data_IF_918143831608
#
_entry.id   IF_918143831608
#
_cell.length_a   1.000
_cell.length_b   1.000
_cell.length_c   1.000
_cell.angle_alpha   90.00
_cell.angle_beta   90.00
_cell.angle_gamma   90.00
#
_symmetry.space_group_name_H-M   'P 1'
#
loop_
_entity.id
_entity.type
_entity.pdbx_description
1 polymer ?
#
# COMPACT_ATOMS: atom_id res chain seq x y z
N UNK A 1 49.20 23.57 -12.24
CA UNK A 1 48.23 24.92 -12.56
C UNK A 1 47.73 25.52 -13.74
N UNK A 2 48.76 26.30 -14.61
CA UNK A 2 48.71 26.74 -16.17
C UNK A 2 48.11 25.81 -16.79
N UNK A 3 48.38 25.06 -17.04
CA UNK A 3 47.95 24.04 -18.43
C UNK A 3 46.15 23.51 -18.39
N UNK A 4 45.72 23.19 -16.64
CA UNK A 4 44.56 22.70 -16.26
C UNK A 4 43.56 24.37 -16.53
N UNK A 5 43.67 24.98 -16.52
CA UNK A 5 43.12 26.35 -16.39
C UNK A 5 42.90 26.84 -18.16
N UNK A 6 43.67 26.47 -18.88
CA UNK A 6 43.77 26.94 -20.23
C UNK A 6 42.77 25.72 -21.13
N UNK A 7 42.47 24.54 -20.89
CA UNK A 7 41.89 23.49 -21.14
C UNK A 7 40.21 23.65 -20.53
N UNK A 8 40.24 24.46 -19.38
CA UNK A 8 39.07 24.98 -18.73
C UNK A 8 38.74 25.71 -19.42
N UNK A 9 39.19 26.73 -19.88
CA UNK A 9 38.71 27.75 -20.42
C UNK A 9 38.28 27.94 -22.36
N UNK A 10 39.01 27.01 -22.62
CA UNK A 10 38.89 26.35 -24.12
C UNK A 10 37.44 25.59 -24.25
N UNK A 11 37.21 24.53 -23.25
CA UNK A 11 35.82 24.02 -23.46
C UNK A 11 35.03 24.90 -23.07
N UNK A 12 35.03 26.03 -21.92
CA UNK A 12 33.86 26.74 -21.69
C UNK A 12 33.67 28.29 -22.68
N UNK A 13 34.93 27.88 -23.78
CA UNK A 13 34.57 29.08 -24.78
C UNK A 13 33.81 28.32 -25.79
N UNK A 14 33.98 26.75 -26.07
CA UNK A 14 33.38 26.04 -27.14
C UNK A 14 31.77 25.97 -26.99
N UNK A 15 31.56 25.94 -25.70
CA UNK A 15 30.11 25.75 -25.16
C UNK A 15 29.52 27.16 -25.45
N UNK A 16 30.36 28.08 -24.76
CA UNK A 16 29.60 29.37 -24.91
C UNK A 16 29.62 30.07 -26.67
N UNK A 17 30.32 29.37 -27.45
CA UNK A 17 30.02 29.90 -28.63
C UNK A 17 28.97 28.92 -29.59
N UNK A 18 28.83 27.65 -28.67
CA UNK A 18 28.11 27.10 -29.36
C UNK A 18 26.52 27.69 -28.96
N UNK A 19 26.55 27.89 -28.10
CA UNK A 19 24.81 28.42 -27.49
C UNK A 19 24.71 29.89 -28.58
N UNK A 20 26.10 30.24 -28.26
CA UNK A 20 25.47 32.16 -29.89
C UNK A 20 25.09 31.81 -31.41
N UNK A 21 24.55 30.46 -31.38
CA UNK A 21 24.55 30.01 -33.05
C UNK A 21 23.32 29.20 -32.86
N UNK A 22 22.22 29.93 -32.15
CA UNK A 22 20.83 29.85 -32.37
C UNK A 22 20.73 30.64 -33.56
N UNK A 23 21.24 30.92 -34.93
CA UNK A 23 21.27 32.09 -35.51
C UNK A 23 19.54 32.52 -35.85
N UNK A 24 19.53 33.30 -35.68
CA UNK A 24 18.04 33.70 -36.29
C UNK A 24 18.22 33.33 -37.80
N UNK A 25 16.67 32.94 -38.37
CA UNK A 25 17.14 32.64 -39.67
C UNK A 25 15.96 33.71 -40.08
N UNK A 26 16.58 35.28 -40.42
CA UNK A 26 16.56 36.17 -40.76
C UNK A 26 16.12 35.58 -42.56
N UNK A 27 14.73 36.09 -42.61
CA UNK A 27 14.36 36.04 -44.49
C UNK A 27 14.47 37.07 -44.99
N UNK A 28 15.43 37.05 -45.97
CA UNK A 28 15.47 38.77 -46.47
C UNK A 28 14.63 38.44 -47.59
N UNK A 29 13.45 39.39 -47.87
CA UNK A 29 12.54 39.47 -48.83
C UNK A 29 13.08 40.76 -49.70
N UNK A 30 13.01 40.58 -51.07
CA UNK A 30 13.50 41.43 -51.86
C UNK A 30 11.91 41.74 -52.84
N UNK A 31 11.53 43.03 -53.74
CA UNK A 31 11.21 43.57 -54.19
C UNK A 31 12.14 44.27 -55.15
N UNK A 32 11.92 44.10 -56.37
CA UNK A 32 11.95 45.35 -57.59
C UNK A 32 10.74 45.73 -57.84
N UNK A 33 11.39 47.23 -58.21
CA UNK A 33 10.72 48.12 -58.33
C UNK A 33 11.16 48.91 -59.59
N UNK A 34 10.15 49.02 -60.36
CA UNK A 34 10.24 49.88 -61.55
C UNK A 34 10.29 51.47 -61.51
N UNK A 35 10.85 52.24 -62.70
CA UNK A 35 10.11 53.46 -62.61
C UNK A 35 8.77 53.79 -63.02
N UNK A 36 8.16 54.56 -61.96
CA UNK A 36 7.11 55.20 -62.10
C UNK A 36 5.93 54.30 -60.73
N UNK A 37 5.16 53.75 -61.11
CA UNK A 37 4.24 53.62 -59.64
C UNK A 37 4.65 51.87 -59.73
N UNK A 38 4.43 51.37 -58.74
CA UNK A 38 4.74 49.90 -58.13
C UNK A 38 3.53 49.95 -56.62
N UNK A 39 2.98 48.69 -56.49
CA UNK A 39 1.82 48.47 -55.77
C UNK A 39 3.00 47.54 -54.67
N UNK A 40 3.30 47.40 -53.73
CA UNK A 40 3.66 47.08 -52.50
C UNK A 40 2.99 46.43 -51.22
N UNK A 41 2.98 45.10 -51.22
CA UNK A 41 2.54 45.29 -49.34
C UNK A 41 3.27 45.55 -48.91
N UNK A 42 3.31 46.21 -47.10
CA UNK A 42 4.71 46.61 -46.71
C UNK A 42 4.96 45.44 -45.75
N UNK A 43 6.16 45.03 -46.01
CA UNK A 43 6.42 43.45 -45.44
C UNK A 43 6.93 43.75 -43.87
N UNK A 44 6.28 44.86 -43.39
CA UNK A 44 6.92 44.53 -41.66
C UNK A 44 5.92 44.22 -40.43
N UNK A 45 6.70 43.65 -39.84
CA UNK A 45 5.98 42.99 -38.72
C UNK A 45 5.24 43.81 -37.10
N UNK A 46 5.37 45.00 -37.17
CA UNK A 46 4.77 45.93 -36.14
C UNK A 46 4.61 47.47 -37.67
N UNK A 47 4.00 48.19 -36.73
CA UNK A 47 3.91 49.79 -37.29
C UNK A 47 5.12 50.34 -37.28
N UNK A 48 6.04 51.17 -38.48
CA UNK A 48 6.62 51.40 -38.53
C UNK A 48 6.61 53.14 -39.29
N UNK A 49 7.60 53.62 -39.18
CA UNK A 49 7.44 55.28 -39.76
C UNK A 49 7.64 55.47 -41.03
N UNK A 50 6.90 56.23 -41.90
CA UNK A 50 7.23 56.08 -43.29
C UNK A 50 8.45 56.20 -43.93
N UNK A 51 8.87 57.06 -43.44
CA UNK A 51 10.26 57.33 -43.53
C UNK A 51 11.41 56.47 -43.47
N UNK A 52 11.63 56.16 -42.36
CA UNK A 52 12.29 54.78 -41.88
C UNK A 52 11.61 53.66 -42.94
N UNK A 53 10.72 53.15 -43.02
CA UNK A 53 10.48 51.76 -43.84
C UNK A 53 10.69 51.84 -45.20
N UNK A 54 11.44 53.04 -45.52
CA UNK A 54 11.59 52.64 -46.90
C UNK A 54 12.74 53.65 -47.32
N UNK A 55 13.28 53.96 -46.16
CA UNK A 55 14.89 54.62 -45.94
C UNK A 55 15.78 54.28 -47.11
N UNK A 56 15.86 53.29 -47.53
CA UNK A 56 17.17 52.41 -48.31
C UNK A 56 16.71 52.92 -50.03
N UNK A 57 15.32 53.49 -50.15
CA UNK A 57 15.04 53.92 -51.48
C UNK A 57 14.57 54.95 -52.04
N UNK A 58 14.85 55.71 -50.45
CA UNK A 58 14.05 56.95 -50.03
C UNK A 58 14.78 58.08 -51.37
N UNK A 59 15.78 58.09 -51.64
CA UNK A 59 16.33 58.94 -52.63
C UNK A 59 15.57 59.08 -53.79
N UNK A 60 15.11 58.09 -54.39
CA UNK A 60 14.05 57.37 -55.36
C UNK A 60 12.88 57.56 -55.17
N UNK A 61 12.34 57.90 -54.13
CA UNK A 61 10.89 57.43 -54.13
C UNK A 61 10.28 59.83 -54.43
N UNK A 62 9.38 59.49 -55.48
CA UNK A 62 8.72 60.88 -55.75
C UNK A 62 7.75 60.87 -54.57
N UNK A 63 6.97 59.67 -54.54
CA UNK A 63 5.34 59.43 -53.41
C UNK A 63 5.11 58.25 -52.71
N UNK A 64 4.66 58.53 -52.11
CA UNK A 64 4.10 57.08 -50.85
C UNK A 64 2.39 57.26 -50.80
N UNK A 65 1.80 56.79 -51.00
CA UNK A 65 0.07 56.46 -51.09
C UNK A 65 -0.38 55.38 -50.28
N UNK A 66 -1.09 55.19 -49.24
CA UNK A 66 -2.02 54.44 -48.60
C UNK A 66 -3.09 54.88 -48.96
N UNK A 67 -4.36 54.21 -48.30
CA UNK A 67 -5.92 54.42 -48.56
C UNK A 67 -6.09 55.87 -47.56
N UNK A 68 -5.13 55.78 -46.69
CA UNK A 68 -5.62 57.04 -46.01
C UNK A 68 -4.65 57.95 -46.06
N UNK A 69 -3.25 58.32 -46.89
CA UNK A 69 -2.77 59.31 -46.71
C UNK A 69 -1.64 59.00 -47.42
N UNK A 70 -0.85 60.38 -47.73
CA UNK A 70 0.65 60.30 -48.80
C UNK A 70 1.81 61.02 -47.99
N UNK A 71 2.62 60.51 -48.32
CA UNK A 71 4.12 60.72 -48.13
C UNK A 71 5.27 61.57 -49.21
N UNK A 72 5.53 62.08 -49.33
CA UNK A 72 6.71 62.67 -50.26
C UNK A 72 7.76 63.49 -49.72
N UNK A 73 9.08 62.87 -49.88
CA UNK A 73 10.22 63.35 -48.95
C UNK A 73 11.08 64.87 -49.42
N UNK A 74 10.11 65.23 -50.31
CA UNK A 74 9.96 66.62 -50.77
C UNK A 74 9.63 67.55 -49.69
N UNK A 75 8.29 67.21 -49.11
CA UNK A 75 7.34 68.18 -48.16
C UNK A 75 7.54 68.21 -47.15
N UNK A 76 7.56 69.18 -46.56
CA UNK A 76 7.99 69.47 -44.99
C UNK A 76 7.20 67.99 -44.06
N UNK A 77 7.39 68.09 -43.35
CA UNK A 77 6.41 66.83 -42.39
C UNK A 77 5.63 67.04 -41.89
N UNK A 78 5.31 68.30 -41.72
CA UNK A 78 3.41 68.49 -41.56
C UNK A 78 2.85 68.77 -42.68
N UNK A 79 3.14 68.37 -43.46
CA UNK A 79 2.17 68.08 -45.19
C UNK A 79 2.13 66.71 -45.40
N UNK A 80 2.76 65.84 -44.56
CA UNK A 80 3.05 64.17 -45.12
C UNK A 80 1.61 63.61 -43.88
N UNK A 81 0.77 63.28 -44.43
CA UNK A 81 -0.36 62.39 -43.96
C UNK A 81 0.00 61.20 -43.24
N UNK A 82 0.82 60.44 -44.05
CA UNK A 82 0.88 59.33 -43.60
C UNK A 82 2.28 59.06 -43.01
N UNK A 83 2.03 58.77 -41.92
CA UNK A 83 3.41 58.78 -41.07
C UNK A 83 4.04 57.50 -40.50
N UNK A 84 3.13 56.55 -40.66
CA UNK A 84 3.28 54.96 -40.36
C UNK A 84 2.68 54.08 -41.53
N UNK A 85 3.14 53.13 -41.69
CA UNK A 85 2.89 52.28 -42.47
C UNK A 85 2.38 50.82 -41.73
N UNK A 86 1.28 50.40 -41.73
CA UNK A 86 0.73 48.77 -40.66
C UNK A 86 1.15 47.45 -41.36
N UNK A 87 1.74 46.74 -40.60
CA UNK A 87 1.58 45.36 -41.10
C UNK A 87 0.10 44.83 -41.92
N UNK A 88 0.76 43.98 -43.09
CA UNK A 88 0.10 43.77 -44.20
C UNK A 88 -1.17 45.05 -44.98
N UNK A 89 -0.67 46.21 -44.87
CA UNK A 89 -1.35 47.06 -45.48
C UNK A 89 -0.24 46.95 -47.36
N UNK A 90 -1.31 47.56 -48.24
CA UNK A 90 -1.11 47.90 -49.27
C UNK A 90 -0.53 49.39 -49.51
N UNK A 91 0.58 49.64 -50.26
CA UNK A 91 1.15 51.17 -50.75
C UNK A 91 1.43 51.16 -51.96
N UNK A 92 0.84 52.12 -52.53
CA UNK A 92 1.42 52.71 -53.58
C UNK A 92 2.59 53.59 -53.77
N UNK A 93 3.84 52.98 -54.26
CA UNK A 93 5.41 53.15 -54.32
C UNK A 93 5.58 54.59 -55.79
N UNK A 94 5.60 56.02 -56.03
CA UNK A 94 6.07 56.25 -57.44
C UNK A 94 8.20 56.12 -57.14
N UNK A 95 8.43 55.65 -57.67
CA UNK A 95 10.31 55.88 -57.55
C UNK A 95 10.42 56.30 -59.42
N UNK A 96 11.84 57.34 -59.22
CA UNK A 96 12.44 57.89 -60.23
C UNK A 96 12.64 57.33 -61.09
N UNK A 97 13.44 56.05 -61.09
CA UNK A 97 14.41 54.88 -61.45
C UNK A 97 13.96 53.82 -61.01
N UNK A 98 14.72 52.55 -61.44
CA UNK A 98 14.61 50.71 -61.00
C UNK A 98 15.30 50.47 -59.65
N UNK A 99 15.05 50.16 -58.97
CA UNK A 99 15.78 49.67 -57.44
C UNK A 99 14.97 48.84 -56.72
N UNK A 100 15.74 48.24 -55.73
CA UNK A 100 15.27 47.31 -55.02
C UNK A 100 14.88 47.39 -53.50
N UNK A 101 13.82 46.96 -53.23
CA UNK A 101 13.23 47.17 -51.67
C UNK A 101 13.71 46.01 -51.02
N UNK A 102 14.84 45.66 -50.43
CA UNK A 102 15.22 44.89 -49.26
C UNK A 102 14.22 44.54 -48.10
N UNK A 103 13.90 43.48 -47.24
CA UNK A 103 13.62 43.93 -45.79
C UNK A 103 14.19 42.44 -45.11
N UNK A 104 14.51 42.78 -44.15
CA UNK A 104 14.85 41.43 -43.41
C UNK A 104 13.55 41.20 -42.25
N UNK A 105 13.07 40.23 -42.71
CA UNK A 105 11.98 39.82 -41.56
C UNK A 105 12.82 38.58 -40.63
N UNK A 106 12.73 38.64 -39.65
CA UNK A 106 13.08 38.39 -38.10
C UNK A 106 11.84 36.81 -38.21
N UNK A 107 12.31 35.74 -38.12
CA UNK A 107 11.36 35.00 -37.87
C UNK A 107 11.11 34.39 -36.42
N UNK A 108 10.70 35.55 -35.32
CA UNK A 108 10.07 35.34 -34.26
C UNK A 108 8.58 34.75 -34.47
N UNK A 109 8.67 33.54 -34.08
CA UNK A 109 7.21 33.41 -33.86
C UNK A 109 6.18 33.81 -34.35
N UNK A 110 5.85 33.84 -35.56
CA UNK A 110 4.13 33.59 -35.85
C UNK A 110 3.54 32.54 -35.55
N UNK A 111 3.58 32.60 -34.34
CA UNK A 111 2.28 32.32 -33.69
C UNK A 111 1.44 32.85 -33.41
N UNK A 112 0.24 33.23 -34.33
CA UNK A 112 -0.91 33.67 -34.15
C UNK A 112 -1.68 32.59 -33.03
N UNK A 113 -1.22 32.71 -31.97
CA UNK A 113 -2.30 32.03 -30.76
C UNK A 113 -3.18 32.93 -30.71
N UNK A 114 -4.49 32.84 -31.59
CA UNK A 114 -6.20 32.65 -31.05
C UNK A 114 -6.39 32.45 -29.67
N UNK A 115 -5.49 33.01 -28.95
CA UNK A 115 -5.82 33.10 -27.17
C UNK A 115 -7.38 33.54 -26.84
N UNK A 116 -7.82 33.08 -27.92
CA UNK A 116 -9.61 33.15 -27.37
C UNK A 116 -9.80 31.91 -26.04
N UNK A 117 -9.66 32.04 -24.94
CA UNK A 117 -9.81 31.57 -23.87
C UNK A 117 -11.83 30.86 -23.83
N UNK A 118 -11.70 29.53 -24.58
CA UNK A 118 -13.45 29.27 -24.82
C UNK A 118 -14.03 29.30 -23.46
N UNK A 119 -14.96 30.16 -23.41
CA UNK A 119 -15.76 29.94 -21.71
C UNK A 119 -16.31 28.33 -21.90
N UNK A 120 -16.93 27.35 -21.09
CA UNK A 120 -17.58 26.39 -21.01
C UNK A 120 -19.07 27.07 -21.84
N UNK A 121 -19.80 27.90 -21.40
CA UNK A 121 -20.67 28.36 -22.04
C UNK A 121 -20.35 28.48 -23.71
N UNK A 122 -19.21 28.89 -24.40
CA UNK A 122 -18.53 28.48 -25.47
C UNK A 122 -18.49 27.10 -26.26
N UNK A 123 -18.02 25.95 -25.72
CA UNK A 123 -17.84 24.82 -25.80
C UNK A 123 -19.42 23.99 -25.32
N UNK A 124 -20.60 24.05 -24.59
CA UNK A 124 -21.59 23.12 -24.64
C UNK A 124 -22.57 24.28 -26.01
N UNK A 125 -22.42 25.78 -25.95
CA UNK A 125 -23.03 26.17 -27.87
C UNK A 125 -22.93 25.15 -28.47
N UNK A 126 -21.49 24.88 -29.14
CA UNK A 126 -20.83 23.83 -29.78
C UNK A 126 -21.98 22.42 -29.79
N UNK A 127 -22.03 21.89 -28.21
CA UNK A 127 -21.92 20.52 -28.15
C UNK A 127 -21.53 20.20 -26.73
N UNK A 128 -22.62 19.94 -25.96
CA UNK A 128 -21.93 19.56 -24.42
C UNK A 128 -21.58 18.15 -24.45
N UNK A 129 -20.92 17.33 -25.23
CA UNK A 129 -20.53 16.28 -25.14
C UNK A 129 -18.57 16.03 -25.29
N UNK A 130 -18.24 15.58 -24.11
CA UNK A 130 -16.99 14.93 -23.98
C UNK A 130 -17.06 14.00 -24.47
N UNK A 131 -16.69 13.43 -26.37
CA UNK A 131 -16.22 12.34 -26.31
C UNK A 131 -15.43 11.55 -26.43
N UNK A 132 -14.27 11.60 -25.31
CA UNK A 132 -13.05 11.15 -24.69
C UNK A 132 -13.08 10.99 -23.21
N UNK A 133 -11.59 11.03 -23.23
CA UNK A 133 -11.11 11.21 -21.43
C UNK A 133 -10.86 12.49 -21.17
N UNK A 134 -11.22 12.74 -19.86
CA UNK A 134 -11.10 13.69 -19.03
C UNK A 134 -9.91 13.42 -18.08
N UNK A 135 -8.51 14.25 -18.34
CA UNK A 135 -7.39 14.20 -17.47
C UNK A 135 -6.69 15.58 -16.83
N UNK A 136 -6.75 15.04 -15.40
CA UNK A 136 -6.00 16.10 -14.14
C UNK A 136 -7.61 16.75 -13.93
N UNK A 137 -8.44 15.88 -13.64
CA UNK A 137 -9.43 16.18 -12.76
C UNK A 137 -8.39 16.25 -11.25
N UNK A 138 -8.90 17.20 -10.73
CA UNK A 138 -8.24 17.28 -9.16
C UNK A 138 -9.36 16.77 -8.37
N UNK A 139 -9.48 16.45 -6.72
CA UNK A 139 -10.35 15.58 -5.95
C UNK A 139 -11.57 16.67 -5.84
N UNK A 140 -12.37 16.06 -5.63
CA UNK A 140 -13.75 16.84 -5.95
C UNK A 140 -13.95 17.57 -4.11
N UNK A 141 -14.32 18.84 -4.29
CA UNK A 141 -14.04 19.94 -3.36
C UNK A 141 -15.33 20.28 -2.76
N UNK A 142 -16.45 20.65 -3.94
CA UNK A 142 -18.04 21.07 -4.03
C UNK A 142 -18.59 19.99 -3.91
N UNK A 143 -19.98 20.15 -3.63
CA UNK A 143 -21.14 18.87 -4.14
C UNK A 143 -21.23 18.85 -5.34
N UNK A 144 -21.17 19.53 -6.41
CA UNK A 144 -21.61 19.12 -7.94
C UNK A 144 -19.89 19.37 -8.68
N UNK A 145 -18.84 18.87 -8.43
CA UNK A 145 -17.44 18.35 -8.78
C UNK A 145 -17.88 17.13 -9.15
N UNK A 146 -16.86 17.17 -10.78
CA UNK A 146 -17.22 15.50 -11.38
C UNK A 146 -16.11 14.98 -10.77
N UNK A 147 -16.25 13.36 -10.74
CA UNK A 147 -15.44 12.89 -9.47
C UNK A 147 -14.50 11.49 -10.26
N UNK A 148 -12.60 12.06 -10.35
CA UNK A 148 -12.18 11.10 -11.03
C UNK A 148 -13.03 9.41 -10.56
N UNK A 149 -12.45 8.60 -11.59
CA UNK A 149 -12.56 6.93 -10.94
C UNK A 149 -12.09 6.45 -9.93
N UNK A 150 -10.59 6.72 -9.26
CA UNK A 150 -9.89 6.46 -8.81
C UNK A 150 -10.42 6.85 -7.16
N UNK A 151 -11.45 8.33 -7.19
CA UNK A 151 -11.59 8.10 -5.58
C UNK A 151 -12.91 7.89 -5.81
N UNK A 152 -14.10 7.44 -6.51
CA UNK A 152 -14.93 6.43 -6.83
C UNK A 152 -14.59 5.00 -6.20
N UNK A 153 -13.82 4.77 -7.14
CA UNK A 153 -13.10 3.04 -6.54
C UNK A 153 -12.53 2.88 -5.12
N UNK A 154 -11.78 4.02 -4.64
CA UNK A 154 -11.72 4.32 -3.59
C UNK A 154 -12.86 4.12 -2.51
N UNK A 155 -13.84 4.98 -2.63
CA UNK A 155 -15.15 5.18 -2.08
C UNK A 155 -16.11 3.79 -1.78
N UNK A 156 -15.59 3.26 -2.87
CA UNK A 156 -16.49 1.64 -3.19
C UNK A 156 -15.34 0.60 -2.24
N UNK A 157 -14.21 0.58 -2.21
CA UNK A 157 -13.57 -0.48 -1.66
C UNK A 157 -13.75 0.54 -0.14
N UNK A 158 -13.91 1.20 0.51
CA UNK A 158 -14.42 1.45 2.21
C UNK A 158 -15.82 1.16 2.38
N UNK A 159 -16.44 1.50 1.52
CA UNK A 159 -18.21 0.78 1.68
C UNK A 159 -17.63 -0.54 2.06
N UNK A 160 -17.53 -1.46 1.09
CA UNK A 160 -17.09 -2.73 1.18
C UNK A 160 -16.41 -3.08 2.97
N UNK A 161 -15.44 -2.57 2.63
CA UNK A 161 -14.70 -2.76 3.78
C UNK A 161 -15.47 -2.32 5.76
N UNK A 162 -16.25 -1.66 5.32
CA UNK A 162 -16.80 -1.02 6.51
C UNK A 162 -18.27 -2.32 6.34
N UNK A 163 -19.03 -2.33 5.55
CA UNK A 163 -19.96 -3.53 5.42
C UNK A 163 -19.53 -5.18 5.88
N UNK A 164 -18.35 -5.19 6.20
CA UNK A 164 -17.54 -6.29 5.85
C UNK A 164 -17.50 -6.37 7.64
N UNK A 165 -17.14 -5.08 7.92
CA UNK A 165 -16.98 -4.82 9.89
C UNK A 165 -18.54 -5.29 10.29
N UNK A 166 -19.16 -4.59 9.62
CA UNK A 166 -20.73 -4.53 10.01
C UNK A 166 -20.97 -6.03 10.39
N UNK A 167 -20.75 -6.76 9.21
CA UNK A 167 -21.33 -8.25 9.28
C UNK A 167 -20.43 -8.92 10.38
N UNK A 168 -19.47 -8.91 10.20
CA UNK A 168 -18.13 -9.80 11.72
C UNK A 168 -18.77 -9.16 13.08
N UNK A 169 -19.15 -7.88 13.14
CA UNK A 169 -19.62 -7.34 14.44
C UNK A 169 -20.85 -8.10 15.00
N UNK A 170 -22.01 -8.39 13.91
CA UNK A 170 -22.98 -9.47 14.05
C UNK A 170 -22.93 -10.27 14.20
N UNK A 171 -21.90 -11.08 13.75
CA UNK A 171 -21.39 -12.74 13.49
C UNK A 171 -21.01 -12.52 15.25
N UNK A 172 -20.14 -11.80 15.82
CA UNK A 172 -19.66 -11.62 17.41
C UNK A 172 -20.86 -11.85 18.15
N UNK A 173 -21.86 -10.48 17.76
CA UNK A 173 -23.48 -10.69 18.56
C UNK A 173 -23.88 -12.18 18.43
N UNK A 174 -23.98 -12.84 17.49
CA UNK A 174 -24.34 -14.45 17.41
C UNK A 174 -23.97 -15.37 17.54
N UNK A 175 -22.23 -15.14 18.08
CA UNK A 175 -21.72 -16.05 18.79
C UNK A 175 -21.06 -16.81 18.00
N UNK A 176 -20.83 -16.69 16.38
CA UNK A 176 -19.95 -17.25 15.33
C UNK A 176 -18.65 -16.82 14.92
N UNK A 177 -18.43 -16.05 15.50
CA UNK A 177 -17.59 -14.94 15.79
C UNK A 177 -16.90 -14.47 17.03
N UNK A 178 -15.43 -14.01 17.40
CA UNK A 178 -14.80 -13.70 18.63
C UNK A 178 -13.98 -12.16 17.82
N UNK A 179 -13.87 -11.01 18.72
CA UNK A 179 -12.93 -10.17 18.03
C UNK A 179 -12.00 -10.23 19.37
N UNK A 180 -11.00 -10.44 18.60
CA UNK A 180 -10.09 -9.53 19.66
C UNK A 180 -9.04 -7.86 19.76
N UNK A 181 -8.67 -7.82 20.54
CA UNK A 181 -7.91 -6.39 21.01
C UNK A 181 -7.83 -5.77 19.81
N UNK A 182 -7.23 -5.86 19.10
CA UNK A 182 -6.78 -5.55 17.52
C UNK A 182 -8.37 -5.20 16.71
N UNK A 183 -9.03 -5.39 16.91
CA UNK A 183 -10.21 -5.93 16.31
C UNK A 183 -10.27 -7.04 15.26
N UNK A 184 -9.37 -7.98 15.23
CA UNK A 184 -9.52 -9.01 14.27
C UNK A 184 -10.34 -9.94 14.76
N UNK A 185 -11.45 -10.21 13.68
CA UNK A 185 -12.13 -11.45 13.73
C UNK A 185 -11.43 -13.35 13.44
N UNK A 186 -12.65 -13.72 14.05
CA UNK A 186 -12.26 -15.21 14.15
C UNK A 186 -13.21 -15.96 13.94
N UNK A 187 -13.37 -16.93 13.80
CA UNK A 187 -14.26 -18.14 13.64
C UNK A 187 -15.03 -19.15 14.77
N UNK A 188 -16.01 -19.30 15.21
CA UNK A 188 -15.82 -20.06 16.33
C UNK A 188 -16.50 -21.34 15.83
N UNK A 189 -15.78 -22.44 16.72
CA UNK A 189 -16.39 -23.51 16.02
C UNK A 189 -16.57 -24.19 17.49
N UNK A 190 -18.01 -24.73 17.55
CA UNK A 190 -18.68 -25.62 18.55
C UNK A 190 -17.96 -27.02 18.34
N UNK A 191 -17.90 -27.50 19.60
CA UNK A 191 -17.29 -29.14 20.07
C UNK A 191 -18.09 -29.71 20.93
N UNK A 192 -18.87 -30.42 20.37
CA UNK A 192 -19.68 -31.79 21.63
C UNK A 192 -18.55 -32.57 22.11
N UNK A 193 -18.58 -32.31 23.28
CA UNK A 193 -17.27 -32.77 24.34
C UNK A 193 -18.10 -34.56 24.90
N UNK A 194 -17.79 -35.26 25.30
CA UNK A 194 -18.35 -36.41 26.59
C UNK A 194 -17.39 -36.19 27.44
N UNK A 195 -18.31 -36.27 29.02
CA UNK A 195 -17.80 -35.99 30.14
C UNK A 195 -17.45 -37.15 30.65
N UNK A 196 -16.44 -37.66 31.21
CA UNK A 196 -16.14 -39.18 31.69
C UNK A 196 -16.51 -39.06 32.80
N UNK A 197 -17.44 -38.13 33.78
CA UNK A 197 -17.47 -38.20 35.12
C UNK A 197 -19.04 -38.03 35.62
N UNK A 198 -19.93 -38.18 34.81
CA UNK A 198 -21.44 -37.64 35.10
C UNK A 198 -22.35 -39.02 34.53
N UNK A 199 -22.46 -40.39 35.21
CA UNK A 199 -22.90 -41.25 34.39
C UNK A 199 -24.62 -40.78 34.50
N UNK A 200 -25.15 -39.76 35.48
CA UNK A 200 -26.71 -39.67 35.79
C UNK A 200 -27.09 -38.66 34.82
N UNK A 201 -26.49 -37.83 34.05
CA UNK A 201 -27.07 -36.82 33.02
C UNK A 201 -26.27 -36.29 31.78
N UNK A 202 -26.60 -36.89 30.73
CA UNK A 202 -26.20 -37.03 29.42
C UNK A 202 -26.50 -35.07 28.95
N UNK A 203 -26.48 -34.55 29.49
CA UNK A 203 -26.22 -33.07 28.87
C UNK A 203 -24.68 -33.22 28.13
N UNK A 204 -24.88 -32.69 27.06
CA UNK A 204 -23.99 -32.30 25.98
C UNK A 204 -23.09 -31.27 26.42
N UNK A 205 -22.17 -31.47 26.33
CA UNK A 205 -20.98 -30.48 27.09
C UNK A 205 -20.30 -29.88 25.82
N UNK A 206 -20.25 -28.66 25.80
CA UNK A 206 -19.61 -27.96 24.34
C UNK A 206 -18.72 -27.06 25.08
N UNK A 207 -17.46 -27.48 24.05
CA UNK A 207 -16.20 -26.95 23.79
C UNK A 207 -16.53 -25.58 23.03
N UNK A 208 -15.54 -24.45 22.81
CA UNK A 208 -15.53 -23.49 21.38
C UNK A 208 -14.54 -23.28 21.22
N UNK A 209 -13.66 -23.39 20.35
CA UNK A 209 -12.26 -23.15 19.14
C UNK A 209 -12.43 -22.04 18.62
N UNK A 210 -11.10 -21.51 18.36
CA UNK A 210 -11.49 -20.49 17.47
C UNK A 210 -10.76 -21.54 16.29
N UNK A 211 -11.47 -20.83 14.94
CA UNK A 211 -11.33 -21.98 14.09
C UNK A 211 -9.74 -21.39 13.13
N UNK A 212 -9.36 -20.16 13.42
CA UNK A 212 -7.81 -19.24 12.90
C UNK A 212 -6.97 -19.43 13.94
N UNK A 213 -5.43 -19.47 13.90
CA UNK A 213 -4.76 -18.99 14.65
C UNK A 213 -4.69 -17.31 15.17
N UNK A 214 -4.24 -16.79 15.87
CA UNK A 214 -4.64 -15.61 16.57
C UNK A 214 -3.68 -14.85 16.17
N UNK A 215 -3.70 -13.62 15.48
CA UNK A 215 -2.46 -12.46 14.94
C UNK A 215 -3.12 -11.22 15.81
N UNK A 216 -2.52 -11.73 16.93
CA UNK A 216 -2.95 -9.86 17.65
C UNK A 216 -1.56 -9.94 17.89
N UNK A 217 -1.33 -8.22 18.17
CA UNK A 217 -0.06 -7.23 18.29
C UNK A 217 -0.12 -6.66 19.54
N UNK A 218 -1.12 -6.72 20.52
CA UNK A 218 -1.28 -5.76 21.85
C UNK A 218 -2.06 -6.99 22.62
N UNK A 219 -1.65 -6.99 24.54
CA UNK A 219 -1.96 -7.94 25.28
C UNK A 219 -3.34 -7.64 25.46
N UNK A 220 -4.49 -8.14 25.84
CA UNK A 220 -5.66 -7.70 26.41
C UNK A 220 -5.68 -6.31 26.84
N UNK A 221 -4.77 -6.03 27.51
CA UNK A 221 -4.74 -4.72 28.34
C UNK A 221 -4.64 -3.57 27.51
N UNK A 222 -4.38 -3.53 26.45
CA UNK A 222 -3.64 -2.80 25.30
C UNK A 222 -1.97 -2.26 25.04
N UNK A 223 -1.19 -2.91 25.58
CA UNK A 223 -0.27 -2.89 25.96
C UNK A 223 0.64 -3.42 24.61
N UNK A 224 1.30 -3.01 24.04
CA UNK A 224 1.97 -3.52 22.35
C UNK A 224 2.82 -4.92 22.98
N UNK A 225 2.82 -6.11 22.33
CA UNK A 225 3.81 -7.19 22.08
C UNK A 225 5.39 -6.87 21.55
N UNK A 226 6.12 -7.16 21.49
CA UNK A 226 7.55 -6.63 20.89
C UNK A 226 7.64 -7.44 19.69
N UNK A 227 7.70 -6.61 18.77
CA UNK A 227 7.56 -7.08 16.98
C UNK A 227 9.14 -7.37 16.94
N UNK A 228 9.07 -8.72 16.70
CA UNK A 228 10.86 -9.40 16.49
C UNK A 228 10.37 -9.68 15.06
N UNK A 229 11.99 -9.96 14.51
CA UNK A 229 12.39 -10.48 13.07
C UNK A 229 12.82 -12.02 12.81
N UNK A 230 11.72 -12.48 12.23
CA UNK A 230 12.46 -14.40 11.75
C UNK A 230 13.89 -14.25 10.82
N UNK A 231 14.51 -14.81 11.10
CA UNK A 231 16.14 -15.43 10.57
C UNK A 231 15.75 -15.83 8.99
N UNK A 232 14.86 -15.45 8.42
CA UNK A 232 13.73 -16.58 7.34
C UNK A 232 15.15 -15.67 5.61
N UNK A 233 15.85 -16.35 5.46
CA UNK A 233 16.56 -16.45 3.69
C UNK A 233 16.91 -14.48 3.97
N UNK A 234 18.10 -14.81 5.04
CA UNK A 234 19.36 -14.01 4.40
C UNK A 234 18.67 -12.16 4.56
N UNK A 235 17.42 -11.59 4.33
CA UNK A 235 17.18 -10.59 4.47
C UNK A 235 17.58 -9.88 5.40
N UNK A 236 18.08 -8.88 5.73
CA UNK A 236 18.20 -7.82 7.24
C UNK A 236 16.64 -7.12 7.04
N UNK A 237 16.55 -6.80 8.47
CA UNK A 237 15.49 -6.21 8.43
C UNK A 237 15.42 -4.79 8.17
N UNK A 238 14.16 -4.59 8.03
CA UNK A 238 14.35 -2.89 6.95
C UNK A 238 14.91 -2.09 7.41
N UNK A 239 15.51 -1.68 9.12
CA UNK A 239 16.35 -0.76 9.44
C UNK A 239 17.00 -1.18 10.35
N UNK A 240 19.03 -0.74 11.04
CA UNK A 240 19.23 -0.71 11.69
C UNK A 240 18.60 -0.55 13.55
N UNK A 241 17.60 -0.18 13.20
CA UNK A 241 16.82 -0.48 14.98
C UNK A 241 15.83 -1.53 15.03
N UNK A 242 15.36 -2.54 13.98
CA UNK A 242 14.74 -3.63 14.24
C UNK A 242 15.26 -4.92 14.79
N UNK A 243 14.93 -5.26 15.33
CA UNK A 243 15.31 -6.36 16.27
C UNK A 243 14.71 -8.01 16.06
N UNK A 244 16.02 -8.58 16.22
CA UNK A 244 15.98 -10.22 15.71
C UNK A 244 15.21 -10.83 16.62
N UNK A 245 14.29 -12.06 16.02
CA UNK A 245 14.32 -13.11 17.40
C UNK A 245 15.09 -13.24 18.45
N UNK A 246 16.12 -14.13 17.81
CA UNK A 246 17.54 -14.37 18.37
C UNK A 246 17.62 -13.64 19.67
N UNK A 247 18.19 -11.95 19.14
CA UNK A 247 18.67 -10.86 20.08
C UNK A 247 18.21 -11.08 20.80
N UNK A 248 17.06 -10.64 20.54
CA UNK A 248 15.75 -10.24 21.79
C UNK A 248 15.66 -12.13 23.05
N UNK A 249 15.92 -12.64 22.49
CA UNK A 249 14.90 -14.29 23.56
C UNK A 249 16.75 -14.48 24.05
N UNK A 250 17.31 -14.37 23.51
CA UNK A 250 18.69 -14.60 23.99
C UNK A 250 19.59 -14.03 24.97
N UNK A 251 18.99 -12.82 25.16
CA UNK A 251 19.44 -11.79 26.47
C UNK A 251 18.42 -11.55 27.44
N UNK A 252 17.24 -11.71 26.98
CA UNK A 252 16.05 -11.98 28.18
C UNK A 252 14.99 -13.41 27.44
N UNK A 253 15.13 -13.92 28.09
CA UNK A 253 14.52 -15.20 28.07
C UNK A 253 13.23 -15.07 28.52
N UNK A 254 12.64 -14.15 29.25
CA UNK A 254 11.06 -13.40 29.64
C UNK A 254 10.67 -12.59 28.60
N UNK A 255 11.33 -12.53 27.71
CA UNK A 255 10.66 -11.30 26.39
C UNK A 255 9.35 -11.40 25.78
N UNK A 256 8.24 -10.63 26.29
CA UNK A 256 6.86 -10.85 25.57
C UNK A 256 6.80 -10.24 23.72
N UNK A 257 7.10 -11.23 22.93
CA UNK A 257 7.87 -11.08 21.83
C UNK A 257 6.70 -11.87 20.70
N UNK A 258 6.29 -11.12 19.53
CA UNK A 258 5.71 -11.86 18.24
C UNK A 258 6.24 -11.27 17.04
N UNK A 259 5.98 -12.69 16.29
CA UNK A 259 6.41 -12.80 14.80
C UNK A 259 5.72 -12.91 14.05
N UNK A 260 5.09 -12.62 12.41
CA UNK A 260 4.81 -12.61 11.66
C UNK A 260 5.24 -14.11 10.61
N UNK A 261 4.39 -14.86 10.00
CA UNK A 261 5.51 -15.56 9.21
C UNK A 261 6.13 -15.13 8.34
N UNK A 262 7.72 -15.79 7.99
CA UNK A 262 8.49 -15.14 7.16
C UNK A 262 8.92 -13.82 7.14
N UNK A 263 8.54 -12.51 8.06
CA UNK A 263 8.23 -11.54 8.19
C UNK A 263 7.26 -10.69 7.00
N UNK A 264 5.88 -11.44 6.99
CA UNK A 264 5.05 -10.51 5.96
C UNK A 264 4.00 -11.10 6.18
N UNK A 265 3.27 -9.89 7.17
CA UNK A 265 1.85 -9.93 7.16
C UNK A 265 0.99 -9.65 6.14
N UNK A 266 0.79 -9.26 5.40
CA UNK A 266 0.21 -9.03 4.13
C UNK A 266 -0.21 -10.80 3.61
N UNK A 267 0.05 -11.40 3.26
CA UNK A 267 0.52 -12.40 2.86
C UNK A 267 -0.07 -13.52 3.67
N UNK A 268 0.70 -13.74 4.95
CA UNK A 268 0.55 -15.13 6.06
C UNK A 268 -0.37 -14.48 7.50
N UNK A 269 -0.59 -13.27 7.92
CA UNK A 269 -0.89 -12.57 8.70
C UNK A 269 -2.61 -13.73 9.07
N UNK A 270 -3.31 -13.26 8.08
CA UNK A 270 -4.54 -14.37 7.92
C UNK A 270 -4.67 -15.64 7.78
N UNK A 271 -3.60 -15.96 6.86
CA UNK A 271 -3.67 -18.13 6.40
C UNK A 271 -2.98 -18.42 7.77
N UNK A 272 -1.95 -17.94 8.39
CA UNK A 272 -1.09 -18.71 9.31
C UNK A 272 -1.34 -17.96 10.71
N UNK A 273 -1.59 -16.91 10.88
CA UNK A 273 -1.82 -16.00 12.41
C UNK A 273 -0.07 -15.46 12.46
N UNK A 274 0.14 -15.27 14.12
CA UNK A 274 1.57 -15.15 14.40
C UNK A 274 2.30 -16.43 15.14
N UNK A 275 3.51 -16.06 15.43
CA UNK A 275 4.16 -17.10 16.83
C UNK A 275 4.69 -15.66 17.96
N UNK A 276 4.17 -16.57 19.17
CA UNK A 276 4.46 -15.61 20.35
C UNK A 276 5.14 -16.53 21.35
N UNK A 277 5.98 -15.83 22.06
CA UNK A 277 6.55 -16.67 22.77
C UNK A 277 5.77 -16.62 24.14
N UNK A 278 6.38 -17.96 24.84
CA UNK A 278 5.80 -18.82 26.20
C UNK A 278 4.82 -17.09 27.05
N UNK A 279 5.54 -16.45 27.19
CA UNK A 279 5.87 -15.04 28.01
C UNK A 279 4.43 -14.17 27.21
N UNK A 280 4.29 -13.99 25.92
CA UNK A 280 3.25 -13.34 25.39
C UNK A 280 2.51 -14.03 24.95
N UNK A 281 1.82 -15.31 25.21
CA UNK A 281 0.51 -15.95 25.63
C UNK A 281 0.42 -16.10 26.32
N UNK A 282 1.12 -16.16 27.59
CA UNK A 282 0.61 -15.90 28.83
C UNK A 282 0.19 -14.47 29.48
N UNK A 283 0.27 -13.40 28.98
CA UNK A 283 -0.01 -11.91 28.93
C UNK A 283 0.04 -11.25 30.53
N UNK A 284 1.57 -12.22 31.17
CA UNK A 284 1.60 -11.68 32.73
C UNK A 284 1.24 -12.79 33.40
N UNK A 285 -0.07 -13.80 33.18
CA UNK A 285 0.22 -14.83 34.72
C UNK A 285 1.03 -15.63 34.46
N UNK A 286 1.24 -15.95 35.49
CA UNK A 286 2.57 -16.92 36.45
C UNK A 286 2.24 -18.01 36.83
N UNK A 287 2.70 -19.20 35.88
CA UNK A 287 2.79 -20.94 35.99
C UNK A 287 3.56 -20.76 37.83
N UNK A 288 3.23 -21.79 38.59
CA UNK A 288 2.04 -22.44 38.61
C UNK A 288 0.21 -22.01 39.08
N UNK A 289 0.20 -20.81 39.10
CA UNK A 289 -1.01 -20.19 40.35
C UNK A 289 -1.96 -19.83 39.30
N UNK A 290 -2.05 -20.35 37.86
CA UNK A 290 -2.49 -20.51 36.99
C UNK A 290 -4.01 -21.38 37.54
N UNK A 291 -4.97 -20.56 38.10
CA UNK A 291 -6.06 -21.98 38.14
C UNK A 291 -6.08 -22.03 37.11
N UNK A 292 -7.00 -23.51 36.69
CA UNK A 292 -7.53 -24.06 35.46
C UNK A 292 -8.88 -23.23 34.89
N UNK A 293 -9.57 -22.10 35.82
CA UNK A 293 -10.36 -21.42 35.30
C UNK A 293 -10.35 -19.60 35.45
N UNK A 294 -8.84 -20.05 35.03
CA UNK A 294 -8.61 -18.16 35.54
C UNK A 294 -7.33 -17.70 34.14
N UNK A 295 -7.28 -18.12 33.43
CA UNK A 295 -6.31 -17.59 32.40
C UNK A 295 -6.32 -17.05 31.15
N UNK A 296 -6.89 -15.70 30.96
CA UNK A 296 -7.09 -15.23 29.82
C UNK A 296 -5.72 -15.85 28.92
N UNK A 297 -4.50 -15.31 29.43
CA UNK A 297 -3.48 -14.71 28.47
C UNK A 297 -3.50 -14.02 27.27
N UNK A 298 -2.91 -14.23 25.89
CA UNK A 298 -3.36 -13.41 25.01
C UNK A 298 -4.57 -13.06 24.11
N UNK A 299 -5.23 -14.26 24.83
CA UNK A 299 -6.66 -14.65 24.20
C UNK A 299 -7.83 -12.68 23.88
N UNK A 300 -8.69 -13.15 23.54
CA UNK A 300 -9.96 -12.39 23.66
C UNK A 300 -10.65 -12.28 25.11
N UNK A 301 -11.37 -11.34 25.39
CA UNK A 301 -12.42 -11.41 26.58
C UNK A 301 -12.80 -12.82 26.83
N UNK A 302 -13.40 -13.50 27.78
CA UNK A 302 -13.67 -15.06 27.85
C UNK A 302 -13.52 -16.16 27.10
N UNK A 303 -12.32 -15.81 26.86
CA UNK A 303 -11.68 -16.56 25.89
C UNK A 303 -10.19 -17.31 26.32
N UNK A 304 -9.39 -18.20 26.49
CA UNK A 304 -8.33 -18.36 27.14
C UNK A 304 -7.44 -19.62 26.11
N UNK A 305 -5.93 -19.48 26.66
CA UNK A 305 -5.10 -20.02 26.09
C UNK A 305 -5.36 -21.60 26.43
N UNK A 306 -5.74 -23.13 26.09
CA UNK A 306 -6.15 -24.31 26.54
C UNK A 306 -5.54 -24.45 27.48
N UNK A 307 -5.66 -25.20 28.57
CA UNK A 307 -5.32 -26.16 29.51
C UNK A 307 -5.18 -27.37 29.05
N UNK A 308 -4.35 -28.34 28.97
CA UNK A 308 -3.60 -29.77 29.15
C UNK A 308 -5.31 -30.96 29.29
N UNK A 309 -6.08 -30.77 30.18
CA UNK A 309 -7.68 -31.44 30.15
C UNK A 309 -8.49 -31.16 28.88
N UNK A 310 -8.52 -29.64 28.50
CA UNK A 310 -9.04 -29.43 27.67
C UNK A 310 -8.63 -29.99 26.07
N UNK A 311 -7.37 -29.79 25.94
CA UNK A 311 -6.64 -30.44 25.05
C UNK A 311 -7.03 -32.26 25.32
N UNK A 312 -7.00 -33.03 26.02
CA UNK A 312 -7.17 -34.29 26.12
C UNK A 312 -8.63 -34.68 26.11
N UNK A 313 -9.35 -33.58 26.48
CA UNK A 313 -10.73 -33.47 26.14
C UNK A 313 -11.07 -33.44 24.09
N UNK A 314 -10.77 -32.52 23.68
CA UNK A 314 -9.97 -32.40 22.08
C UNK A 314 -9.57 -34.15 21.12
N UNK A 315 -8.55 -34.67 21.90
CA UNK A 315 -7.84 -35.84 21.56
C UNK A 315 -8.95 -37.14 21.49
N UNK A 316 -9.82 -36.98 23.06
CA UNK A 316 -10.54 -38.21 22.93
C UNK A 316 -12.00 -37.90 22.40
N UNK A 317 -12.00 -36.85 21.83
CA UNK A 317 -13.18 -36.90 20.53
C UNK A 317 -12.18 -37.65 19.34
N UNK A 318 -11.41 -36.96 19.00
CA UNK A 318 -10.51 -37.49 17.66
C UNK A 318 -10.17 -39.32 17.69
N UNK A 319 -9.71 -39.89 19.41
CA UNK A 319 -9.54 -40.91 19.46
C UNK A 319 -10.95 -42.33 19.19
N UNK A 320 -12.37 -41.30 19.70
CA UNK A 320 -13.28 -42.39 20.22
C UNK A 320 -14.23 -42.36 18.97
N UNK A 321 -14.10 -41.22 17.49
CA UNK A 321 -14.77 -41.32 16.48
C UNK A 321 -14.33 -41.68 15.17
N UNK A 322 -12.76 -42.40 15.08
CA UNK A 322 -11.76 -42.86 14.33
C UNK A 322 -11.78 -41.65 13.00
N UNK A 323 -11.31 -40.29 13.52
CA UNK A 323 -11.04 -39.04 13.04
C UNK A 323 -9.72 -39.58 12.01
N UNK A 324 -9.72 -39.18 11.42
CA UNK A 324 -8.28 -39.01 10.45
C UNK A 324 -7.57 -37.65 10.46
N UNK A 325 -5.95 -37.17 10.19
CA UNK A 325 -5.43 -36.13 10.44
C UNK A 325 -6.20 -35.16 9.53
N UNK A 326 -6.83 -35.48 8.01
CA UNK A 326 -7.63 -34.65 7.28
C UNK A 326 -8.96 -34.01 7.72
N UNK A 327 -9.29 -34.57 8.77
CA UNK A 327 -10.51 -34.42 9.24
C UNK A 327 -10.41 -33.17 10.28
N UNK A 328 -9.07 -32.08 9.86
CA UNK A 328 -9.25 -31.58 11.04
C UNK A 328 -8.38 -30.27 10.55
N UNK A 329 -7.38 -30.33 9.34
CA UNK A 329 -6.72 -29.66 8.43
C UNK A 329 -7.41 -28.84 7.71
N UNK A 330 -6.84 -27.87 7.35
CA UNK A 330 -7.57 -26.72 6.24
C UNK A 330 -6.96 -27.26 4.69
N UNK A 331 -8.15 -27.61 4.00
CA UNK A 331 -7.80 -28.69 2.87
C UNK A 331 -7.61 -27.45 1.51
N UNK A 332 -6.45 -26.97 1.72
CA UNK A 332 -5.85 -26.12 0.91
C UNK A 332 -4.81 -26.38 0.78
N UNK A 333 -3.87 -26.69 -0.47
CA UNK A 333 -2.62 -26.66 -0.88
C UNK A 333 -1.73 -25.41 -0.63
N UNK A 334 -2.02 -24.47 -0.64
CA UNK A 334 -1.63 -23.36 0.00
C UNK A 334 -1.22 -23.60 1.47
N UNK A 335 -1.72 -24.53 1.73
CA UNK A 335 -1.50 -24.49 3.74
C UNK A 335 -0.76 -25.27 4.60
N UNK A 336 -0.69 -26.45 3.31
CA UNK A 336 -0.09 -28.12 4.21
C UNK A 336 0.84 -28.13 2.68
N UNK A 337 2.20 -29.14 2.88
CA UNK A 337 2.67 -29.65 1.26
C UNK A 337 2.33 -30.47 0.74
N UNK A 338 2.46 -30.93 -0.63
CA UNK A 338 1.32 -31.17 -1.16
C UNK A 338 0.57 -33.03 -1.18
N UNK A 339 1.10 -33.76 -0.26
CA UNK A 339 1.16 -35.24 0.25
C UNK A 339 -0.90 -35.45 1.18
N UNK A 340 -1.53 -34.38 0.63
CA UNK A 340 -2.56 -34.79 1.27
C UNK A 340 -4.06 -33.98 0.26
N UNK A 341 -4.02 -35.58 -0.64
CA UNK A 341 -5.47 -35.39 -2.04
C UNK A 341 -7.15 -35.70 -1.12
N UNK A 342 -7.74 -34.32 -1.05
CA UNK A 342 -9.10 -34.71 -1.37
C UNK A 342 -9.38 -35.11 0.11
N UNK A 343 -10.21 -33.55 0.35
CA UNK A 343 -11.59 -33.55 1.27
C UNK A 343 -12.20 -34.89 2.32
N UNK A 344 -11.46 -34.38 3.61
CA UNK A 344 -12.98 -33.87 4.31
C UNK A 344 -12.47 -33.43 5.94
N UNK A 345 -12.00 -31.32 5.49
CA UNK A 345 -12.32 -31.12 7.28
C UNK A 345 -13.52 -31.03 7.90
N UNK A 346 -13.72 -32.11 8.11
CA UNK A 346 -15.15 -32.78 8.41
C UNK A 346 -15.16 -32.17 9.90
N UNK A 347 -14.13 -32.09 10.31
CA UNK A 347 -14.69 -31.16 12.09
C UNK A 347 -14.86 -29.97 11.84
N UNK A 348 -14.68 -28.98 10.52
CA UNK A 348 -14.15 -27.76 10.43
C UNK A 348 -13.57 -27.17 10.91
N UNK A 349 -12.59 -27.95 12.45
CA UNK A 349 -11.30 -27.03 12.38
C UNK A 349 -10.11 -26.47 12.21
N UNK A 350 -9.60 -26.65 10.68
CA UNK A 350 -9.32 -25.86 9.72
C UNK A 350 -7.91 -25.53 10.39
N UNK A 351 -7.13 -26.55 10.76
CA UNK A 351 -5.31 -26.16 10.99
C UNK A 351 -5.09 -26.33 10.04
N UNK A 352 -3.84 -25.50 10.34
CA UNK A 352 -2.72 -24.90 9.17
C UNK A 352 -1.54 -25.23 9.38
N UNK A 353 -0.97 -25.90 8.44
CA UNK A 353 1.16 -26.25 8.38
C UNK A 353 1.99 -24.96 8.92
N UNK A 354 1.64 -24.51 10.24
CA UNK A 354 2.94 -23.54 10.70
C UNK A 354 3.82 -23.52 10.95
N UNK A 355 4.32 -24.55 11.52
CA UNK A 355 5.63 -24.85 11.75
C UNK A 355 6.02 -24.43 13.74
N UNK A 356 7.10 -23.89 13.74
CA UNK A 356 7.81 -23.12 14.73
C UNK A 356 9.16 -22.25 14.39
N UNK A 357 8.86 -21.69 15.37
CA UNK A 357 10.40 -20.49 15.09
C UNK A 357 10.86 -20.70 16.46
N UNK A 358 12.48 -21.31 16.08
CA UNK A 358 13.58 -21.58 17.45
C UNK A 358 14.40 -20.14 17.92
N UNK A 359 15.04 -20.87 18.67
CA UNK A 359 16.12 -19.46 19.32
C UNK A 359 16.41 -18.29 18.50
N UNK A 360 17.04 -19.30 17.21
CA UNK A 360 17.97 -18.66 16.40
C UNK A 360 17.16 -17.66 15.26
N UNK A 361 15.64 -18.10 15.53
CA UNK A 361 15.00 -17.55 14.73
C UNK A 361 14.19 -18.25 13.49
N UNK A 362 14.60 -19.39 13.28
CA UNK A 362 14.27 -20.04 12.05
C UNK A 362 13.14 -20.57 12.20
N UNK A 363 12.18 -20.54 11.27
CA UNK A 363 11.18 -21.11 11.18
C UNK A 363 11.25 -23.09 10.83
N UNK A 364 10.53 -23.71 11.55
CA UNK A 364 11.00 -24.78 11.14
C UNK A 364 9.34 -25.30 11.11
N UNK A 365 9.51 -26.78 10.23
CA UNK A 365 8.38 -27.81 9.92
C UNK A 365 7.33 -26.53 9.14
N UNK A 366 7.26 -25.86 8.91
CA UNK A 366 6.12 -24.76 7.73
C UNK A 366 5.41 -25.66 6.97
N UNK A 367 4.28 -25.76 6.83
CA UNK A 367 3.67 -26.53 6.25
C UNK A 367 3.55 -27.82 6.58
N UNK A 368 4.41 -28.60 7.36
CA UNK A 368 4.46 -30.30 7.87
C UNK A 368 3.73 -30.32 9.36
N UNK A 369 3.40 -29.66 9.95
CA UNK A 369 2.98 -29.65 11.52
C UNK A 369 2.36 -27.86 11.42
N UNK A 370 1.29 -28.57 12.49
CA UNK A 370 -0.14 -27.50 12.42
C UNK A 370 0.13 -27.31 14.32
N UNK A 371 0.65 -26.40 15.02
CA UNK A 371 0.61 -26.61 16.79
C UNK A 371 -1.04 -26.18 17.35
N UNK A 372 -1.20 -26.24 18.70
CA UNK A 372 -1.77 -26.51 19.61
C UNK A 372 -1.22 -26.03 20.72
N UNK A 373 -0.97 -24.75 21.38
CA UNK A 373 0.14 -24.23 22.55
C UNK A 373 -1.00 -24.76 23.62
N UNK A 374 -0.45 -25.15 24.83
CA UNK A 374 -1.11 -25.62 25.82
C UNK A 374 -0.04 -24.10 26.79
N UNK A 375 -1.46 -23.72 28.26
CA UNK A 375 -0.56 -22.44 29.24
C UNK A 375 -0.37 -23.36 30.31
N UNK A 376 -0.21 -24.93 30.50
CA UNK A 376 0.52 -25.34 31.60
C UNK A 376 2.08 -26.29 30.91
N UNK A 377 2.47 -25.93 31.90
CA UNK A 377 3.83 -26.79 31.74
C UNK A 377 4.21 -28.00 32.51
N UNK A 378 4.15 -29.49 32.01
CA UNK A 378 4.79 -30.34 32.74
C UNK A 378 6.08 -30.71 33.13
N UNK A 379 5.98 -31.09 34.51
CA UNK A 379 7.59 -31.74 35.15
C UNK A 379 7.92 -33.12 34.85
N UNK A 380 8.59 -33.17 34.09
CA UNK A 380 8.94 -35.30 34.19
C UNK A 380 9.55 -35.63 35.08
N UNK A 381 8.70 -36.52 35.90
CA UNK A 381 9.29 -36.63 37.21
C UNK A 381 10.17 -37.88 37.04
N UNK A 382 10.76 -38.13 36.02
CA UNK A 382 11.60 -39.12 36.34
C UNK A 382 13.17 -38.65 35.43
N UNK A 383 13.17 -37.25 35.28
CA UNK A 383 14.26 -36.63 34.65
C UNK A 383 14.48 -35.29 35.32
N UNK A 384 14.42 -34.57 36.50
CA UNK A 384 14.48 -34.29 37.19
C UNK A 384 14.39 -32.19 36.32
N UNK A 385 13.83 -32.35 35.07
CA UNK A 385 13.77 -31.14 33.98
C UNK A 385 12.27 -30.42 34.01
N UNK A 386 12.04 -29.39 34.48
CA UNK A 386 10.60 -29.52 34.43
C UNK A 386 10.37 -28.29 33.05
N UNK A 387 9.21 -28.41 32.59
CA UNK A 387 8.63 -28.08 31.09
C UNK A 387 8.52 -28.70 30.10
N UNK A 388 7.16 -29.27 29.47
CA UNK A 388 7.14 -30.04 28.49
C UNK A 388 5.59 -29.23 27.84
N UNK A 389 5.63 -29.07 26.02
CA UNK A 389 4.80 -28.57 25.75
C UNK A 389 4.27 -29.83 24.73
N UNK A 390 2.87 -30.04 24.93
CA UNK A 390 2.43 -30.72 23.91
C UNK A 390 1.62 -30.17 22.67
N UNK A 391 2.12 -30.69 21.60
CA UNK A 391 1.47 -30.67 20.45
C UNK A 391 1.16 -31.89 19.73
N UNK A 392 -0.27 -31.43 19.16
CA UNK A 392 -0.82 -32.77 18.08
C UNK A 392 -0.28 -32.63 16.95
N UNK A 393 0.64 -33.72 16.53
CA UNK A 393 1.03 -33.69 15.06
C UNK A 393 0.06 -34.20 14.24
N UNK A 394 -1.13 -33.05 13.62
CA UNK A 394 -1.75 -33.85 13.10
C UNK A 394 -1.65 -34.62 11.51
N UNK A 395 -0.23 -34.36 11.26
CA UNK A 395 0.14 -35.53 9.77
C UNK A 395 0.72 -36.85 10.23
N UNK A 396 1.10 -36.86 11.65
CA UNK A 396 1.27 -38.54 12.29
C UNK A 396 -0.08 -38.89 13.41
N UNK A 397 -0.93 -38.25 13.70
CA UNK A 397 -2.07 -38.44 14.46
C UNK A 397 -1.81 -38.26 15.86
N UNK A 398 -0.57 -38.38 16.13
CA UNK A 398 0.27 -38.50 17.41
C UNK A 398 0.44 -37.04 18.45
N UNK A 399 0.20 -37.39 19.64
CA UNK A 399 0.08 -36.44 20.82
C UNK A 399 1.97 -36.45 21.06
N UNK A 400 2.60 -35.58 20.88
CA UNK A 400 3.86 -35.27 21.27
C UNK A 400 4.10 -34.88 22.33
N UNK A 401 5.45 -34.82 23.19
CA UNK A 401 5.65 -34.05 24.77
C UNK A 401 7.22 -33.66 23.95
N UNK A 402 7.72 -32.48 23.88
CA UNK A 402 9.26 -32.43 23.88
C UNK A 402 9.43 -30.42 24.39
N UNK A 403 10.74 -31.11 24.96
CA UNK A 403 11.07 -29.89 25.89
C UNK A 403 10.77 -28.69 25.85
N UNK A 404 10.37 -27.69 26.66
CA UNK A 404 10.36 -26.60 26.70
C UNK A 404 11.05 -25.60 26.69
N UNK A 405 11.26 -24.51 25.53
CA UNK A 405 11.94 -23.65 25.29
C UNK A 405 11.15 -22.79 25.53
N UNK A 406 11.13 -21.84 26.88
CA UNK A 406 10.57 -20.33 26.76
C UNK A 406 10.34 -19.60 25.07
N UNK A 407 11.67 -19.86 24.74
CA UNK A 407 12.28 -19.25 23.48
C UNK A 407 11.78 -19.43 22.45
N UNK A 408 11.38 -20.32 22.62
CA UNK A 408 10.40 -21.14 20.95
C UNK A 408 8.95 -20.09 20.76
N UNK A 409 8.83 -19.93 19.58
CA UNK A 409 7.50 -19.24 19.25
C UNK A 409 6.37 -19.97 18.62
N UNK A 410 5.39 -20.03 19.21
CA UNK A 410 4.25 -21.23 18.23
C UNK A 410 2.95 -20.35 17.90
N UNK A 411 2.22 -20.43 16.78
CA UNK A 411 0.77 -20.06 16.54
C UNK A 411 0.14 -20.39 17.92
N UNK A 412 -0.90 -19.39 18.26
CA UNK A 412 -1.67 -19.40 19.69
C UNK A 412 -3.29 -19.61 18.96
N UNK A 413 -3.79 -20.19 19.40
CA UNK A 413 -5.56 -20.66 18.94
C UNK A 413 -6.27 -20.40 20.36
N UNK A 414 -7.40 -19.65 20.24
CA UNK A 414 -8.14 -19.59 21.96
C UNK A 414 -9.05 -20.53 22.14
N UNK A 415 -9.29 -21.07 23.03
CA UNK A 415 -10.80 -21.92 23.53
C UNK A 415 -11.66 -21.25 24.42
N UNK A 416 -12.48 -21.35 24.72
CA UNK A 416 -13.61 -21.63 25.74
C UNK A 416 -14.63 -22.40 26.06
N UNK A 417 -14.80 -22.87 27.62
CA UNK A 417 -15.90 -23.78 27.67
C UNK A 417 -16.60 -23.06 27.86
N UNK A 418 -17.98 -23.84 28.13
CA UNK A 418 -19.45 -23.31 28.35
C UNK A 418 -19.94 -23.81 29.78
N UNK A 419 -19.23 -23.88 30.66
CA UNK A 419 -19.54 -24.64 32.14
C UNK A 419 -18.70 -23.68 33.22
N UNK A 420 -19.09 -22.14 32.76
CA UNK A 420 -18.59 -21.48 34.39
C UNK A 420 -19.11 -21.70 35.88
N UNK A 421 -20.70 -22.45 35.49
CA UNK A 421 -21.56 -22.70 36.92
C UNK A 421 -21.10 -23.92 37.18
N UNK A 422 -20.81 -25.07 36.77
CA UNK A 422 -20.45 -26.66 37.00
C UNK A 422 -19.30 -26.75 37.72
N UNK A 423 -18.31 -26.10 37.77
CA UNK A 423 -17.04 -27.04 38.59
C UNK A 423 -16.95 -26.35 39.54
N UNK A 424 -17.59 -26.43 40.18
CA UNK A 424 -18.20 -25.90 41.90
C UNK A 424 -17.54 -27.26 43.06
N UNK A 425 -17.48 -28.71 42.56
CA UNK A 425 -17.92 -29.88 42.73
C UNK A 425 -15.96 -30.39 42.53
N UNK A 426 -15.04 -30.03 42.65
CA UNK A 426 -13.67 -31.08 43.24
C UNK A 426 -13.66 -30.24 44.33
N UNK A 427 -13.33 -30.62 45.24
CA UNK A 427 -12.93 -30.18 46.81
C UNK A 427 -11.01 -30.90 46.67
N UNK A 428 -10.35 -29.43 47.18
CA UNK A 428 -9.41 -30.08 47.77
C UNK A 428 -9.21 -31.36 49.25
N UNK A 429 -9.10 -32.28 48.36
CA UNK A 429 -8.95 -33.06 50.01
C UNK A 429 -7.33 -32.61 50.35
N UNK A 430 -7.11 -31.76 51.06
CA UNK A 430 -5.91 -31.50 51.73
C UNK A 430 -5.98 -32.25 53.01
N UNK A 431 -5.62 -33.77 52.60
CA UNK A 431 -4.93 -34.49 53.69
C UNK A 431 -4.20 -34.53 54.27
N UNK A 432 -3.83 -33.35 55.17
CA UNK A 432 -2.40 -33.20 55.76
C UNK A 432 -2.52 -34.50 56.54
N UNK A 433 -1.44 -35.19 56.45
CA UNK A 433 -0.48 -35.32 57.59
C UNK A 433 0.72 -34.98 57.87
#
# INVERSE_FOLDING_TARGET
>A
MKRRIKNVLIVTALLLTTLLQAQSLDTVVTKQLKAGWNLVGFMGQTPEETQEAFAQIMDKVEIIKSFDGFYTPELQSFLNSLDNVLPLDGVMIKVSEDCLLERTIKKSAILYQDTKSQSLADVIAIGNSANGQIKGLTSPTDAQDAVTKEYVDVLKAQITANEQRWLNELDVQAGTKVRDVDGNYYSVIKIRIKRWLDPVSVADSFMYIMGENLRVTRLPNGDPIQYAYSSVDGNEPPSDKSLWWSEIVSNNPKATVYTWYRNDKDNFAIPFGAYYTYEAMLAGYQYPNISFFQHQGICPNGWHVAHRKELEYLENLILSNAYKPQDFIKNELEYWNELYPNETNSTKLSFVGTGYIDYEGNINLFKDVGFLRMCEKLSAFYLGQNNYFGFYNFNQSDYNYTQDYNYIGLPIRCIKDVNENNLTNYEISLELK
#
